data_IF_524328401227
#
_entry.id   IF_524328401227
#
_cell.length_a   1.000
_cell.length_b   1.000
_cell.length_c   1.000
_cell.angle_alpha   90.00
_cell.angle_beta   90.00
_cell.angle_gamma   90.00
#
_symmetry.space_group_name_H-M   'P 1'
#
loop_
_entity.id
_entity.type
_entity.pdbx_description
1 polymer ?
#
# COMPACT_ATOMS: atom_id res chain seq x y z
N UNK A 1 -38.84 -24.31 28.63
CA UNK A 1 -37.53 -24.41 28.91
C UNK A 1 -37.26 -25.29 27.57
N UNK A 2 -36.73 -24.76 26.14
CA UNK A 2 -36.18 -25.37 24.93
C UNK A 2 -34.63 -25.01 25.40
N UNK A 3 -34.08 -26.44 25.21
CA UNK A 3 -32.70 -27.06 25.15
C UNK A 3 -32.34 -26.34 23.89
N UNK A 4 -31.38 -25.39 23.98
CA UNK A 4 -30.41 -24.93 23.03
C UNK A 4 -29.31 -25.50 22.80
N UNK A 5 -29.36 -26.57 22.08
CA UNK A 5 -28.55 -27.34 21.72
C UNK A 5 -27.49 -26.44 21.04
N UNK A 6 -26.79 -26.26 22.01
CA UNK A 6 -25.12 -25.44 21.47
C UNK A 6 -24.40 -26.45 20.63
N UNK A 7 -24.49 -26.84 19.70
CA UNK A 7 -23.74 -27.33 18.54
C UNK A 7 -22.59 -26.40 18.31
N UNK A 8 -21.57 -25.54 18.84
CA UNK A 8 -20.55 -25.42 18.31
C UNK A 8 -19.87 -26.31 17.52
N UNK A 9 -19.57 -25.51 16.20
CA UNK A 9 -18.45 -26.41 15.62
C UNK A 9 -17.58 -27.63 16.52
N UNK A 10 -17.34 -28.45 16.54
CA UNK A 10 -16.72 -29.39 17.42
C UNK A 10 -14.69 -29.22 16.96
N UNK A 11 -14.11 -28.19 17.79
CA UNK A 11 -12.81 -27.83 17.31
C UNK A 11 -12.18 -28.80 17.60
N UNK A 12 -11.94 -29.96 16.90
CA UNK A 12 -11.05 -31.15 17.09
C UNK A 12 -9.78 -30.57 17.16
N UNK A 13 -9.14 -31.17 18.17
CA UNK A 13 -7.68 -31.00 18.81
C UNK A 13 -6.89 -30.94 17.98
N UNK A 14 -6.50 -29.77 17.06
CA UNK A 14 -5.54 -30.20 15.75
C UNK A 14 -5.92 -29.21 14.01
N UNK A 15 -7.05 -28.74 14.00
CA UNK A 15 -7.47 -27.64 13.31
C UNK A 15 -7.29 -26.35 13.63
N UNK A 16 -6.29 -25.58 13.50
CA UNK A 16 -6.05 -24.49 13.84
C UNK A 16 -6.89 -23.45 13.18
N UNK A 17 -7.50 -23.61 12.23
CA UNK A 17 -8.20 -22.72 11.01
C UNK A 17 -9.76 -23.78 10.89
N UNK A 18 -10.62 -23.57 11.46
CA UNK A 18 -12.37 -24.21 10.67
C UNK A 18 -12.56 -23.03 9.67
N UNK A 19 -12.70 -23.93 8.82
CA UNK A 19 -13.47 -23.49 7.49
C UNK A 19 -14.81 -23.54 7.45
N UNK A 20 -15.05 -22.14 7.62
CA UNK A 20 -16.34 -21.52 8.19
C UNK A 20 -16.84 -21.35 6.75
N UNK A 21 -16.23 -21.09 5.68
CA UNK A 21 -17.00 -20.70 4.42
C UNK A 21 -17.58 -21.71 3.86
N UNK A 22 -16.93 -22.99 4.00
CA UNK A 22 -16.94 -24.56 3.20
C UNK A 22 -18.31 -24.67 4.45
N UNK A 23 -18.48 -24.82 5.45
CA UNK A 23 -19.68 -25.01 5.95
C UNK A 23 -20.46 -24.18 5.92
N UNK A 24 -20.83 -22.82 5.77
CA UNK A 24 -22.08 -22.18 5.45
C UNK A 24 -22.23 -22.63 3.87
N UNK A 25 -21.41 -23.10 3.17
CA UNK A 25 -21.78 -23.17 1.40
C UNK A 25 -22.63 -24.70 1.55
N UNK A 26 -21.94 -25.66 2.64
CA UNK A 26 -22.60 -26.92 2.66
C UNK A 26 -24.37 -26.58 3.50
N UNK A 27 -24.13 -25.31 4.25
CA UNK A 27 -25.34 -24.92 5.04
C UNK A 27 -26.61 -24.83 4.02
N UNK A 28 -26.33 -24.03 3.12
CA UNK A 28 -26.69 -23.31 2.25
C UNK A 28 -27.49 -24.60 1.10
N UNK A 29 -26.42 -25.37 0.27
CA UNK A 29 -26.77 -26.54 -0.28
C UNK A 29 -27.78 -27.95 0.59
N UNK A 30 -27.74 -27.69 1.85
CA UNK A 30 -28.52 -28.65 2.76
C UNK A 30 -30.16 -28.79 2.47
N UNK A 31 -30.95 -29.48 3.23
CA UNK A 31 -32.23 -28.91 3.59
C UNK A 31 -32.81 -28.64 4.18
N UNK A 32 -32.14 -27.66 5.29
CA UNK A 32 -32.47 -27.03 6.39
C UNK A 32 -33.95 -26.08 6.10
N UNK A 33 -34.92 -25.93 6.63
CA UNK A 33 -36.12 -24.91 6.98
C UNK A 33 -35.42 -23.59 6.88
N UNK A 34 -36.08 -22.52 6.24
CA UNK A 34 -35.60 -21.21 6.25
C UNK A 34 -35.30 -20.51 7.62
N UNK A 35 -36.08 -20.95 8.83
CA UNK A 35 -35.91 -20.54 10.04
C UNK A 35 -34.85 -21.12 10.20
N UNK A 36 -34.57 -22.61 10.66
CA UNK A 36 -33.47 -23.27 10.81
C UNK A 36 -31.95 -22.51 10.17
N UNK A 37 -32.19 -22.28 8.68
CA UNK A 37 -30.77 -21.39 8.00
C UNK A 37 -30.56 -20.57 8.44
N UNK A 38 -31.57 -19.42 8.92
CA UNK A 38 -31.25 -18.49 9.20
C UNK A 38 -30.55 -17.90 10.72
N UNK A 39 -31.36 -18.81 11.52
CA UNK A 39 -30.88 -18.89 13.11
C UNK A 39 -29.40 -19.50 13.37
N UNK A 40 -29.23 -20.27 12.02
CA UNK A 40 -27.78 -21.33 12.35
C UNK A 40 -26.41 -20.07 11.93
N UNK A 41 -26.86 -19.11 10.90
CA UNK A 41 -26.08 -17.97 9.88
C UNK A 41 -25.85 -16.94 11.23
N UNK A 42 -26.77 -16.29 11.67
CA UNK A 42 -26.35 -16.14 13.22
C UNK A 42 -25.39 -16.27 13.79
N UNK A 43 -24.66 -17.43 13.73
CA UNK A 43 -23.69 -18.23 14.88
C UNK A 43 -22.46 -17.64 13.80
N UNK A 44 -22.21 -17.42 13.08
CA UNK A 44 -21.29 -17.18 12.00
C UNK A 44 -20.67 -15.56 12.09
N UNK A 45 -19.60 -15.21 11.97
CA UNK A 45 -19.60 -14.07 12.20
C UNK A 45 -19.47 -13.34 10.26
N UNK A 46 -19.48 -11.83 10.18
CA UNK A 46 -20.14 -11.43 9.01
C UNK A 46 -19.33 -11.67 8.05
N UNK A 47 -17.45 -11.91 8.37
CA UNK A 47 -16.79 -11.97 7.21
C UNK A 47 -16.83 -13.53 6.64
N UNK A 48 -16.96 -14.71 7.64
CA UNK A 48 -17.17 -15.62 7.47
C UNK A 48 -17.71 -16.34 6.32
N UNK A 49 -18.97 -15.38 6.20
CA UNK A 49 -20.50 -15.36 5.09
C UNK A 49 -19.63 -14.57 4.42
N UNK A 50 -18.93 -13.19 3.97
CA UNK A 50 -18.46 -12.95 2.64
C UNK A 50 -17.85 -13.65 2.26
N UNK A 51 -16.72 -14.45 2.93
CA UNK A 51 -15.73 -15.15 2.20
C UNK A 51 -16.36 -16.68 1.55
N UNK A 52 -17.70 -16.73 2.37
CA UNK A 52 -18.64 -18.26 1.38
C UNK A 52 -19.09 -17.61 0.16
N UNK A 53 -19.63 -16.54 -0.13
CA UNK A 53 -19.92 -15.59 -1.08
C UNK A 53 -19.01 -16.54 -2.43
N UNK A 54 -18.07 -16.34 -2.11
CA UNK A 54 -16.83 -16.63 -3.82
C UNK A 54 -17.35 -17.85 -4.12
N UNK A 55 -17.60 -19.12 -3.26
CA UNK A 55 -17.87 -20.29 -3.13
C UNK A 55 -19.71 -20.78 -3.68
N UNK A 56 -20.43 -19.65 -3.90
CA UNK A 56 -21.76 -20.10 -4.04
C UNK A 56 -21.82 -19.41 -5.43
N UNK A 57 -22.64 -20.63 -5.74
CA UNK A 57 -23.28 -19.83 -6.66
C UNK A 57 -24.52 -18.75 -7.51
N UNK A 58 -24.86 -17.65 -7.92
CA UNK A 58 -25.47 -16.53 -7.62
C UNK A 58 -26.96 -17.10 -7.55
N UNK A 59 -27.82 -18.52 -7.83
CA UNK A 59 -28.98 -18.77 -7.42
C UNK A 59 -28.79 -19.07 -5.63
N UNK A 60 -27.37 -19.60 -5.05
CA UNK A 60 -27.55 -20.04 -3.88
C UNK A 60 -27.47 -18.50 -3.07
N UNK A 61 -26.39 -17.69 -3.75
CA UNK A 61 -26.21 -16.58 -3.13
C UNK A 61 -27.58 -15.24 -3.10
N UNK A 62 -28.50 -15.77 -4.32
CA UNK A 62 -29.85 -14.87 -4.06
C UNK A 62 -30.64 -15.45 -2.71
N UNK A 63 -30.55 -16.80 -2.26
CA UNK A 63 -31.20 -17.33 -1.45
C UNK A 63 -30.70 -17.11 -0.18
N UNK A 64 -29.33 -16.58 -0.27
CA UNK A 64 -28.46 -15.95 1.23
C UNK A 64 -28.98 -14.63 1.46
N UNK A 65 -29.13 -13.67 0.63
CA UNK A 65 -29.29 -12.39 0.92
C UNK A 65 -31.27 -12.40 0.75
N UNK A 66 -31.90 -13.48 0.51
CA UNK A 66 -33.54 -14.02 0.85
C UNK A 66 -33.39 -13.77 2.63
N UNK A 67 -31.91 -14.25 3.37
CA UNK A 67 -32.15 -15.28 4.58
C UNK A 67 -31.72 -14.30 5.22
N UNK A 68 -31.00 -13.42 5.06
CA UNK A 68 -30.07 -12.26 5.87
C UNK A 68 -31.15 -11.11 6.00
N UNK A 69 -31.49 -10.50 6.98
CA UNK A 69 -31.72 -9.21 7.42
C UNK A 69 -30.88 -7.94 6.66
N UNK A 70 -31.57 -6.53 6.66
CA UNK A 70 -30.40 -5.75 5.90
C UNK A 70 -29.42 -5.31 6.57
N UNK A 71 -28.97 -5.23 8.14
CA UNK A 71 -27.74 -4.59 8.22
C UNK A 71 -26.65 -5.86 8.90
N UNK A 72 -27.32 -7.05 8.72
CA UNK A 72 -26.48 -8.21 8.61
C UNK A 72 -25.83 -8.32 7.39
N UNK A 73 -26.53 -8.18 6.37
CA UNK A 73 -26.37 -8.32 4.83
C UNK A 73 -25.36 -6.83 4.31
N UNK A 74 -25.24 -5.64 4.85
CA UNK A 74 -24.88 -4.79 4.21
C UNK A 74 -23.51 -5.00 5.23
N UNK A 75 -23.33 -5.50 6.38
CA UNK A 75 -21.83 -5.89 6.95
C UNK A 75 -21.30 -7.33 6.64
N UNK A 76 -21.73 -8.16 5.67
CA UNK A 76 -21.23 -8.99 4.93
C UNK A 76 -20.87 -8.53 3.74
N UNK A 77 -21.63 -7.38 3.11
CA UNK A 77 -20.81 -7.18 1.86
C UNK A 77 -20.07 -5.67 1.74
N UNK A 78 -19.48 -5.28 2.73
CA UNK A 78 -18.64 -4.27 3.48
C UNK A 78 -17.02 -5.45 3.59
N UNK A 79 -17.07 -6.85 4.05
CA UNK A 79 -15.92 -7.67 3.70
C UNK A 79 -16.06 -7.90 2.41
N UNK A 80 -16.90 -7.90 1.52
CA UNK A 80 -16.24 -8.15 -0.05
C UNK A 80 -15.45 -7.37 -0.41
N UNK A 81 -15.30 -6.69 -0.11
CA UNK A 81 -14.56 -4.80 -0.48
C UNK A 81 -14.35 -4.77 -2.46
N UNK A 82 -13.64 -4.98 -2.65
CA UNK A 82 -13.95 -4.86 -4.47
C UNK A 82 -14.93 -5.69 -5.36
N UNK A 83 -15.12 -6.39 -5.06
CA UNK A 83 -16.30 -7.26 -5.36
C UNK A 83 -17.65 -6.92 -4.39
N UNK A 84 -17.76 -6.14 -3.85
CA UNK A 84 -19.12 -5.76 -3.26
C UNK A 84 -20.22 -5.26 -4.63
N UNK A 85 -19.93 -4.58 -5.56
CA UNK A 85 -20.29 -3.93 -6.67
C UNK A 85 -20.83 -5.07 -7.81
N UNK A 86 -20.49 -5.99 -7.73
CA UNK A 86 -20.96 -7.27 -8.27
C UNK A 86 -21.92 -8.08 -7.43
N UNK A 87 -21.99 -8.29 -6.41
CA UNK A 87 -22.92 -8.59 -5.58
C UNK A 87 -24.26 -8.28 -4.98
N UNK A 88 -23.99 -6.73 -5.24
CA UNK A 88 -24.80 -5.58 -4.90
C UNK A 88 -26.03 -5.59 -6.32
N UNK A 89 -25.27 -5.73 -7.68
CA UNK A 89 -25.91 -5.84 -8.93
C UNK A 89 -26.87 -6.96 -9.04
N UNK A 90 -26.41 -7.97 -8.09
CA UNK A 90 -27.41 -9.09 -8.34
C UNK A 90 -28.69 -9.07 -7.35
N UNK A 91 -28.40 -7.71 -6.39
CA UNK A 91 -29.57 -7.54 -5.96
C UNK A 91 -31.15 -6.56 -6.32
N UNK A 92 -32.06 -6.44 -6.12
CA UNK A 92 -33.26 -5.95 -6.51
C UNK A 92 -33.34 -4.70 -6.23
N UNK A 93 -33.56 -3.41 -6.75
CA UNK A 93 -33.56 -2.16 -6.75
C UNK A 93 -34.57 -2.20 -4.94
N UNK A 94 -35.39 -2.67 -4.52
CA UNK A 94 -35.83 -2.70 -3.16
C UNK A 94 -34.78 -2.96 -2.08
N UNK A 95 -33.72 -4.05 -2.16
CA UNK A 95 -32.95 -4.65 -0.91
C UNK A 95 -31.79 -3.39 -1.53
N UNK A 96 -31.44 -3.02 -2.54
CA UNK A 96 -30.59 -2.10 -2.71
C UNK A 96 -31.07 -0.87 -1.56
N UNK A 97 -31.83 -0.24 -1.61
CA UNK A 97 -32.38 1.25 -0.96
C UNK A 97 -32.79 0.48 0.68
N UNK A 98 -32.97 -0.74 0.39
CA UNK A 98 -33.02 -0.89 2.10
C UNK A 98 -30.93 -0.86 2.89
N UNK A 99 -30.30 -1.57 1.71
CA UNK A 99 -29.03 -1.66 2.08
C UNK A 99 -27.94 -0.52 2.10
N UNK A 100 -27.95 0.29 0.99
CA UNK A 100 -27.39 1.32 0.49
C UNK A 100 -26.74 2.81 2.13
N UNK A 101 -27.72 2.42 2.67
CA UNK A 101 -28.01 3.47 3.21
C UNK A 101 -27.19 2.72 4.92
N UNK A 102 -27.39 1.30 5.03
CA UNK A 102 -26.56 0.86 5.78
C UNK A 102 -25.03 0.63 5.89
N UNK A 103 -25.05 0.67 4.69
CA UNK A 103 -23.36 0.54 4.62
C UNK A 103 -22.30 1.74 4.88
N UNK A 104 -20.95 0.98 4.66
CA UNK A 104 -20.21 2.57 5.29
C UNK A 104 -20.52 3.24 3.75
N UNK A 105 -21.09 4.77 4.14
CA UNK A 105 -20.89 6.18 3.52
C UNK A 105 -19.90 5.81 2.05
N UNK A 106 -18.63 5.75 2.38
CA UNK A 106 -17.26 5.91 1.17
C UNK A 106 -18.02 4.76 0.44
N UNK A 107 -17.84 3.83 0.72
CA UNK A 107 -18.26 2.47 0.02
C UNK A 107 -19.59 2.86 -0.53
N UNK A 108 -20.41 3.24 -0.38
CA UNK A 108 -22.22 3.57 -0.56
C UNK A 108 -21.69 4.82 -2.07
N UNK A 109 -21.24 5.67 -1.78
CA UNK A 109 -20.86 6.50 -2.47
C UNK A 109 -19.71 6.23 -3.71
N UNK A 110 -19.29 5.34 -3.75
CA UNK A 110 -18.18 4.44 -4.37
C UNK A 110 -18.83 3.85 -5.33
N UNK A 111 -19.89 2.96 -5.12
CA UNK A 111 -20.82 2.03 -5.31
C UNK A 111 -21.67 2.85 -6.57
N UNK A 112 -22.45 4.45 -6.11
CA UNK A 112 -22.85 5.10 -6.98
C UNK A 112 -22.53 5.62 -8.21
N UNK A 113 -20.70 6.13 -7.93
CA UNK A 113 -19.92 6.25 -8.54
C UNK A 113 -19.59 5.70 -10.19
N UNK A 114 -19.54 4.31 -9.45
CA UNK A 114 -19.39 3.43 -10.56
C UNK A 114 -20.81 3.00 -11.42
N UNK A 115 -21.72 3.19 -11.02
CA UNK A 115 -23.17 3.20 -11.92
C UNK A 115 -23.26 4.08 -13.25
N UNK A 116 -24.02 3.77 -14.04
CA UNK A 116 -24.26 4.73 -15.39
C UNK A 116 -25.10 5.63 -14.48
N UNK A 117 -25.03 6.81 -15.53
CA UNK A 117 -25.87 7.98 -14.93
C UNK A 117 -27.90 7.49 -14.76
N UNK A 118 -27.57 7.03 -15.84
CA UNK A 118 -29.56 6.78 -15.60
C UNK A 118 -29.23 5.96 -14.03
N UNK A 119 -29.09 4.86 -13.88
CA UNK A 119 -29.01 3.80 -12.79
C UNK A 119 -28.97 4.30 -11.56
N UNK A 120 -27.83 5.25 -11.46
CA UNK A 120 -27.54 6.04 -10.40
C UNK A 120 -28.72 7.38 -10.20
N UNK A 121 -29.35 7.65 -10.99
CA UNK A 121 -30.20 8.81 -10.56
C UNK A 121 -31.60 8.44 -10.15
N UNK A 122 -31.53 7.19 -10.67
CA UNK A 122 -32.96 6.09 -10.89
C UNK A 122 -33.01 5.67 -9.38
N UNK A 123 -31.59 5.69 -8.15
CA UNK A 123 -31.57 4.82 -7.16
C UNK A 123 -31.83 6.12 -6.42
N UNK A 124 -30.70 7.54 -6.29
CA UNK A 124 -30.79 8.40 -5.55
C UNK A 124 -32.40 9.11 -5.84
N UNK A 125 -32.75 9.30 -7.16
CA UNK A 125 -34.33 10.09 -6.67
C UNK A 125 -34.87 8.74 -5.78
N UNK A 126 -35.27 7.23 -5.24
CA UNK A 126 -35.50 7.42 -4.19
C UNK A 126 -34.88 6.93 -2.99
N UNK A 127 -34.10 7.60 -2.52
CA UNK A 127 -33.52 7.42 -1.27
C UNK A 127 -33.95 8.67 -0.59
N UNK A 128 -33.88 8.44 0.83
CA UNK A 128 -34.48 9.39 1.98
C UNK A 128 -33.24 10.85 1.74
N UNK A 129 -33.62 12.06 1.96
CA UNK A 129 -33.14 13.18 2.26
C UNK A 129 -32.07 13.48 2.47
N UNK A 130 -31.84 12.80 4.03
CA UNK A 130 -30.97 12.87 4.49
C UNK A 130 -29.55 12.11 3.70
N UNK A 131 -29.91 11.17 3.63
CA UNK A 131 -28.59 9.97 3.26
C UNK A 131 -28.47 10.45 1.78
N UNK A 132 -29.04 11.08 0.87
CA UNK A 132 -28.92 11.65 -0.85
C UNK A 132 -28.42 12.45 -0.57
N UNK A 133 -27.93 14.03 0.64
CA UNK A 133 -27.37 14.86 0.60
C UNK A 133 -25.85 14.05 0.98
N UNK A 134 -25.65 13.37 1.94
CA UNK A 134 -24.84 12.90 2.50
C UNK A 134 -24.15 11.91 1.21
N UNK A 135 -24.54 11.18 0.80
CA UNK A 135 -23.96 10.57 -0.69
C UNK A 135 -23.65 11.57 -1.64
N UNK A 136 -24.33 12.79 -1.95
CA UNK A 136 -23.79 13.68 -2.84
C UNK A 136 -22.33 14.21 -2.18
N UNK A 137 -22.80 14.29 -1.07
CA UNK A 137 -21.44 15.45 -0.47
C UNK A 137 -20.24 14.75 -0.57
N UNK A 138 -20.39 13.15 -0.52
CA UNK A 138 -19.07 12.39 -0.26
C UNK A 138 -18.57 12.76 -1.84
N UNK A 139 -19.63 12.07 -2.97
CA UNK A 139 -19.54 11.92 -4.49
C UNK A 139 -18.59 13.54 -4.36
N UNK A 140 -18.72 14.49 -4.03
CA UNK A 140 -18.03 15.88 -4.79
C UNK A 140 -16.82 15.56 -4.22
N UNK A 141 -16.07 14.79 -4.07
CA UNK A 141 -14.68 14.59 -3.62
C UNK A 141 -14.07 13.63 -4.73
N UNK A 142 -12.84 14.28 -5.31
CA UNK A 142 -11.98 13.45 -6.37
C UNK A 142 -11.76 12.01 -5.33
N UNK A 143 -11.34 10.73 -6.02
CA UNK A 143 -10.94 9.60 -5.22
C UNK A 143 -9.61 9.23 -4.73
N UNK A 144 -8.61 10.59 -5.03
CA UNK A 144 -7.73 10.93 -4.13
C UNK A 144 -7.87 12.04 -3.02
N UNK A 145 -8.89 12.43 -3.02
CA UNK A 145 -8.91 13.44 -2.10
C UNK A 145 -9.63 12.10 -0.57
N UNK A 146 -9.29 12.89 0.51
CA UNK A 146 -9.52 12.54 1.80
C UNK A 146 -11.09 12.89 1.90
N UNK A 147 -11.56 13.42 1.74
CA UNK A 147 -13.46 13.86 1.11
C UNK A 147 -13.70 12.44 0.67
N UNK A 148 -12.86 11.98 0.06
CA UNK A 148 -13.75 10.24 -0.66
C UNK A 148 -13.68 9.39 0.02
N UNK A 149 -13.06 9.33 1.30
CA UNK A 149 -12.50 8.13 1.97
C UNK A 149 -13.02 8.36 3.42
N UNK A 150 -13.94 9.65 3.95
CA UNK A 150 -14.30 10.05 4.98
C UNK A 150 -15.66 9.23 5.46
N UNK A 151 -16.15 9.46 6.40
CA UNK A 151 -17.54 8.66 6.99
C UNK A 151 -17.82 9.66 7.54
N UNK A 152 -19.26 9.67 7.43
CA UNK A 152 -20.26 10.80 7.98
C UNK A 152 -20.77 10.18 9.15
N UNK A 153 -20.85 8.81 9.81
CA UNK A 153 -20.68 8.61 10.88
C UNK A 153 -19.80 8.65 12.16
N UNK A 154 -20.51 9.49 12.92
CA UNK A 154 -19.56 9.63 13.85
C UNK A 154 -20.23 10.44 15.09
N UNK A 155 -19.69 10.74 16.31
CA UNK A 155 -20.60 11.27 17.50
C UNK A 155 -19.91 12.98 17.62
N UNK A 156 -20.74 14.01 17.54
CA UNK A 156 -20.39 15.15 17.75
C UNK A 156 -20.91 15.84 18.77
N UNK A 157 -20.19 16.18 19.77
CA UNK A 157 -21.30 17.10 20.89
C UNK A 157 -20.61 18.37 20.94
N UNK A 158 -20.92 19.55 21.59
CA UNK A 158 -20.89 20.74 21.74
C UNK A 158 -19.98 21.16 22.73
N UNK A 159 -18.92 21.74 22.89
CA UNK A 159 -17.57 21.81 23.80
C UNK A 159 -18.37 22.68 25.27
N UNK A 160 -19.58 23.28 24.79
CA UNK A 160 -19.74 23.66 26.31
C UNK A 160 -20.65 23.27 26.84
N UNK A 161 -20.80 22.02 26.79
CA UNK A 161 -21.96 21.20 27.45
C UNK A 161 -21.09 20.64 28.69
N UNK A 162 -21.90 19.82 29.58
CA UNK A 162 -21.60 18.98 31.49
C UNK A 162 -21.16 18.04 30.62
N UNK A 163 -20.23 17.24 31.05
CA UNK A 163 -20.36 15.56 31.61
C UNK A 163 -21.63 15.00 31.30
N UNK A 164 -22.42 15.38 32.20
CA UNK A 164 -23.56 14.74 31.87
C UNK A 164 -24.64 14.90 30.51
N UNK A 165 -24.71 15.90 29.88
CA UNK A 165 -25.19 16.10 29.07
C UNK A 165 -24.48 15.54 27.65
N UNK A 166 -23.18 15.39 27.81
CA UNK A 166 -22.11 14.69 26.16
C UNK A 166 -22.50 13.31 26.63
N UNK A 167 -23.04 12.31 27.89
CA UNK A 167 -23.24 11.14 27.90
C UNK A 167 -24.39 10.86 27.71
N UNK A 168 -25.50 12.54 28.04
CA UNK A 168 -26.48 11.80 27.13
C UNK A 168 -27.15 11.83 25.86
N UNK A 169 -26.49 13.33 24.75
CA UNK A 169 -26.08 13.11 24.01
C UNK A 169 -25.70 11.96 22.75
N UNK A 170 -24.46 11.60 23.45
CA UNK A 170 -23.98 10.14 23.22
C UNK A 170 -24.88 9.06 22.89
N UNK A 171 -25.27 8.77 24.15
CA UNK A 171 -26.44 7.71 24.02
C UNK A 171 -27.93 8.01 23.38
N UNK A 172 -27.75 9.22 23.01
CA UNK A 172 -29.11 9.65 21.52
C UNK A 172 -28.17 9.22 20.31
N UNK A 173 -27.16 9.20 20.38
CA UNK A 173 -26.74 9.26 18.61
C UNK A 173 -26.10 8.22 18.22
N UNK A 174 -25.63 7.37 19.40
CA UNK A 174 -24.89 6.05 19.93
C UNK A 174 -26.25 4.85 18.85
N UNK A 175 -27.66 5.09 19.20
CA UNK A 175 -28.88 4.36 18.48
C UNK A 175 -28.39 4.19 16.91
N UNK A 176 -27.99 5.40 16.09
CA UNK A 176 -27.47 5.52 15.15
C UNK A 176 -26.12 5.79 14.39
N UNK A 177 -25.34 5.87 15.23
CA UNK A 177 -23.69 5.33 14.73
C UNK A 177 -23.07 4.67 15.65
N UNK A 178 -22.21 4.12 15.12
CA UNK A 178 -21.74 2.58 15.23
C UNK A 178 -20.18 3.15 15.57
N UNK A 179 -19.44 4.57 14.79
CA UNK A 179 -18.14 5.17 15.85
C UNK A 179 -18.03 5.46 16.71
N UNK A 180 -18.57 5.22 17.43
CA UNK A 180 -18.44 6.25 19.04
C UNK A 180 -17.25 6.09 19.84
N UNK A 181 -16.08 5.51 19.67
CA UNK A 181 -15.01 5.82 20.63
C UNK A 181 -14.59 7.24 20.67
N UNK A 182 -14.61 7.59 19.74
CA UNK A 182 -14.34 9.04 19.81
C UNK A 182 -15.01 10.10 19.47
N UNK A 183 -15.55 11.07 20.50
CA UNK A 183 -16.68 11.62 20.49
C UNK A 183 -15.30 13.30 20.10
N UNK A 184 -16.39 13.95 19.03
CA UNK A 184 -15.46 15.42 18.46
C UNK A 184 -16.22 16.40 19.30
N UNK A 185 -15.91 17.53 19.71
CA UNK A 185 -16.29 18.24 20.77
C UNK A 185 -16.27 20.02 19.76
N UNK A 186 -17.78 20.21 19.61
CA UNK A 186 -17.62 21.48 18.13
C UNK A 186 -17.92 23.01 19.50
N UNK A 187 -18.07 23.73 18.52
CA UNK A 187 -18.09 25.16 19.22
C UNK A 187 -19.79 25.22 18.35
N UNK A 188 -20.48 26.52 19.12
CA UNK A 188 -21.64 26.82 18.09
C UNK A 188 -22.29 27.14 16.76
N UNK A 189 -20.54 27.14 15.78
CA UNK A 189 -20.19 27.29 14.56
C UNK A 189 -20.23 26.05 13.82
N UNK A 190 -20.07 24.65 14.89
CA UNK A 190 -19.42 23.76 14.42
C UNK A 190 -18.35 23.27 14.26
N UNK A 191 -17.32 24.11 14.53
CA UNK A 191 -15.82 24.42 14.23
C UNK A 191 -15.38 23.46 15.34
N UNK A 192 -14.34 22.66 14.79
CA UNK A 192 -13.67 21.35 15.92
C UNK A 192 -13.02 22.24 17.30
N UNK A 193 -12.88 21.97 18.47
CA UNK A 193 -12.39 22.43 19.18
C UNK A 193 -11.58 21.21 19.68
N UNK A 194 -12.17 20.24 19.88
CA UNK A 194 -10.84 18.87 20.17
C UNK A 194 -12.01 17.44 20.41
N UNK A 195 -10.97 16.72 20.91
CA UNK A 195 -11.95 15.12 20.43
C UNK A 195 -11.89 14.45 22.44
N UNK A 196 -12.29 13.93 22.69
CA UNK A 196 -12.58 12.89 23.90
C UNK A 196 -12.96 11.61 23.34
N UNK A 197 -11.87 10.88 23.95
CA UNK A 197 -11.85 9.40 24.34
C UNK A 197 -13.58 8.99 25.07
N UNK A 198 -14.07 8.09 24.25
CA UNK A 198 -15.11 7.37 25.21
C UNK A 198 -15.10 7.20 26.39
N UNK A 199 -14.05 6.42 26.80
CA UNK A 199 -13.45 5.92 28.02
C UNK A 199 -13.30 7.10 29.08
N UNK A 200 -12.28 8.12 28.67
CA UNK A 200 -11.86 9.48 29.66
C UNK A 200 -13.79 10.28 29.94
N UNK A 201 -14.90 10.01 28.87
CA UNK A 201 -16.32 10.27 29.55
C UNK A 201 -17.32 9.04 30.39
N UNK A 202 -16.39 8.35 30.17
CA UNK A 202 -17.40 7.15 31.13
C UNK A 202 -16.83 6.89 32.26
N UNK A 203 -15.39 7.29 32.91
CA UNK A 203 -14.84 7.70 33.89
C UNK A 203 -14.81 8.80 34.25
N UNK A 204 -15.33 10.38 33.78
CA UNK A 204 -15.56 10.98 34.29
C UNK A 204 -16.80 11.44 35.01
N UNK A 205 -16.61 12.49 35.99
CA UNK A 205 -17.44 12.37 36.89
C UNK A 205 -18.65 13.78 36.98
N UNK A 206 -19.40 13.49 36.88
CA UNK A 206 -20.84 14.33 36.41
C UNK A 206 -20.92 15.98 36.69
N UNK A 207 -19.93 16.01 37.60
CA UNK A 207 -19.74 17.53 37.82
C UNK A 207 -18.25 17.99 37.18
N UNK A 208 -17.58 17.59 36.36
CA UNK A 208 -16.39 17.26 36.08
C UNK A 208 -16.16 18.53 34.84
N UNK A 209 -15.61 19.27 34.82
CA UNK A 209 -15.79 20.44 33.22
C UNK A 209 -15.78 19.71 32.19
N UNK A 210 -16.09 19.84 30.83
CA UNK A 210 -15.54 18.71 29.47
C UNK A 210 -14.15 19.22 29.04
N UNK A 211 -13.86 20.60 29.51
CA UNK A 211 -12.45 20.81 29.19
C UNK A 211 -11.42 20.50 29.99
N UNK A 212 -11.58 19.63 30.67
CA UNK A 212 -10.91 18.54 32.15
C UNK A 212 -10.21 17.34 31.12
N UNK A 213 -11.10 17.31 30.64
CA UNK A 213 -11.05 15.61 29.59
C UNK A 213 -11.09 16.21 28.08
N UNK A 214 -10.74 17.10 27.66
CA UNK A 214 -10.80 17.73 25.91
C UNK A 214 -9.45 17.07 25.53
N UNK A 215 -9.13 16.93 24.79
CA UNK A 215 -7.86 16.82 23.62
C UNK A 215 -7.53 17.95 23.15
N UNK A 216 -7.28 18.67 23.21
CA UNK A 216 -7.23 20.00 22.36
C UNK A 216 -6.87 20.00 20.97
N UNK A 217 -5.34 19.11 20.94
CA UNK A 217 -4.21 18.92 20.13
C UNK A 217 -4.46 17.56 19.51
N UNK A 218 -5.60 17.55 19.43
CA UNK A 218 -5.80 15.81 18.92
C UNK A 218 -5.62 16.53 16.93
N UNK A 219 -5.32 15.03 16.67
CA UNK A 219 -4.73 15.11 14.71
C UNK A 219 -5.51 15.63 14.39
N UNK A 220 -5.99 16.08 12.93
CA UNK A 220 -7.02 16.52 12.34
C UNK A 220 -6.91 16.61 10.55
N UNK A 221 -7.03 16.05 9.39
CA UNK A 221 -6.88 16.36 8.18
C UNK A 221 -8.68 17.42 7.74
N UNK A 222 -8.28 17.98 6.36
CA UNK A 222 -9.05 18.57 5.74
C UNK A 222 -9.41 17.60 4.28
N UNK A 223 -10.84 17.84 4.05
CA UNK A 223 -11.83 16.82 3.12
C UNK A 223 -11.12 17.15 2.01
N UNK A 224 -10.43 18.29 1.21
CA UNK A 224 -9.91 18.78 0.17
C UNK A 224 -8.35 18.25 -0.38
N UNK A 225 -7.44 17.50 1.16
CA UNK A 225 -6.01 17.41 1.23
C UNK A 225 -6.23 15.92 0.60
N UNK A 226 -5.04 16.02 -0.35
CA UNK A 226 -4.60 14.40 -0.70
C UNK A 226 -4.39 13.33 -0.26
N UNK A 227 -4.87 12.40 0.07
CA UNK A 227 -4.22 11.03 0.84
C UNK A 227 -2.83 11.03 0.81
N UNK A 228 -1.86 10.70 -0.58
CA UNK A 228 -0.41 11.53 -0.24
C UNK A 228 0.28 11.75 0.40
N UNK A 229 -0.65 13.13 0.79
CA UNK A 229 -0.03 14.33 1.49
C UNK A 229 -0.37 14.07 2.87
N UNK A 230 -1.32 13.19 3.32
CA UNK A 230 -1.36 13.04 5.06
C UNK A 230 -1.43 12.14 5.26
N UNK A 231 -1.03 10.71 4.68
CA UNK A 231 -1.06 9.55 4.86
C UNK A 231 -0.27 9.09 6.26
N UNK A 232 1.18 9.83 5.70
CA UNK A 232 2.46 9.24 6.97
C UNK A 232 1.62 10.17 7.85
N UNK A 233 1.26 11.34 7.66
CA UNK A 233 1.04 12.08 9.34
C UNK A 233 -0.50 11.67 9.87
N UNK A 234 -0.81 11.16 9.24
CA UNK A 234 -2.21 10.65 10.44
C UNK A 234 -1.90 9.12 10.40
N UNK A 235 -1.36 8.59 10.19
CA UNK A 235 -0.48 7.08 10.91
C UNK A 235 0.44 6.97 11.92
N UNK A 236 1.03 8.36 12.19
CA UNK A 236 2.09 8.59 13.49
C UNK A 236 1.11 8.37 14.40
N UNK A 237 -0.28 8.74 14.61
CA UNK A 237 -1.01 8.87 15.55
C UNK A 237 -1.56 7.44 16.57
N UNK A 238 -1.92 6.66 15.77
CA UNK A 238 -2.44 5.57 16.39
C UNK A 238 -3.86 6.03 17.07
N UNK A 239 -4.77 7.02 16.31
CA UNK A 239 -5.91 7.00 17.19
C UNK A 239 -7.12 6.28 16.32
N UNK A 240 -8.05 5.73 16.88
CA UNK A 240 -9.13 5.32 16.63
C UNK A 240 -10.07 5.44 15.44
N UNK A 241 -9.98 7.06 15.56
CA UNK A 241 -10.52 7.94 14.03
C UNK A 241 -10.18 9.49 14.22
N UNK A 242 -10.06 10.14 13.05
CA UNK A 242 -9.55 11.30 12.75
C UNK A 242 -10.56 12.13 12.19
N UNK A 243 -10.69 13.32 12.83
CA UNK A 243 -11.84 14.05 12.09
C UNK A 243 -11.19 15.02 11.03
N UNK A 244 -12.38 15.19 10.18
CA UNK A 244 -12.48 15.62 8.69
C UNK A 244 -13.13 17.10 8.66
N UNK A 245 -11.40 17.98 8.34
CA UNK A 245 -12.65 19.09 8.40
C UNK A 245 -13.01 19.95 6.76
N UNK A 246 -13.85 20.75 6.82
CA UNK A 246 -13.35 21.55 5.52
C UNK A 246 -13.20 22.68 5.65
N UNK A 247 -12.65 24.12 4.52
CA UNK A 247 -11.77 24.89 4.83
C UNK A 247 -12.41 26.05 5.52
N UNK A 248 -13.59 26.14 6.50
CA UNK A 248 -13.95 26.99 7.10
C UNK A 248 -13.41 25.92 9.11
N UNK A 249 -12.44 24.80 9.04
CA UNK A 249 -12.37 24.35 9.88
C UNK A 249 -13.85 23.59 10.82
N UNK A 250 -14.88 23.26 10.26
CA UNK A 250 -15.67 22.64 10.62
C UNK A 250 -15.67 21.06 10.50
N UNK A 251 -16.35 20.13 11.17
CA UNK A 251 -15.80 19.05 11.56
C UNK A 251 -17.60 18.14 10.02
N UNK A 252 -16.58 17.52 9.52
CA UNK A 252 -17.76 17.67 8.30
C UNK A 252 -17.83 16.00 8.05
N UNK A 253 -16.58 15.18 8.56
CA UNK A 253 -16.24 13.52 8.15
C UNK A 253 -15.65 13.28 9.29
N UNK A 254 -15.12 11.80 9.31
CA UNK A 254 -13.90 11.37 10.35
C UNK A 254 -13.62 10.14 9.35
N UNK A 255 -12.21 9.93 9.87
CA UNK A 255 -11.48 8.88 8.93
C UNK A 255 -11.52 7.95 10.03
N UNK A 256 -12.05 6.16 10.45
CA UNK A 256 -11.72 5.36 10.84
C UNK A 256 -10.65 4.65 10.94
N UNK A 257 -9.92 4.08 11.91
CA UNK A 257 -9.10 3.20 11.96
C UNK A 257 -8.51 2.56 10.98
N UNK A 258 -9.83 1.51 10.61
CA UNK A 258 -9.66 0.18 9.42
C UNK A 258 -9.44 1.37 8.75
N UNK A 259 -10.04 2.28 7.84
CA UNK A 259 -9.81 4.00 6.45
C UNK A 259 -8.36 3.86 6.71
N UNK A 260 -7.78 4.37 7.58
CA UNK A 260 -6.34 4.88 8.19
C UNK A 260 -5.31 3.95 7.66
N UNK A 261 -5.70 2.24 7.94
CA UNK A 261 -4.55 1.31 7.93
C UNK A 261 -5.14 0.67 6.23
N UNK A 262 -5.99 0.92 5.74
CA UNK A 262 -6.26 0.58 4.42
C UNK A 262 -5.84 1.74 3.34
N UNK A 263 -5.64 2.79 3.75
CA UNK A 263 -4.98 4.05 3.06
C UNK A 263 -3.40 3.59 3.22
N UNK A 264 -2.73 3.88 4.40
CA UNK A 264 -1.57 2.99 4.34
C UNK A 264 -1.10 1.94 3.74
N UNK A 265 -2.00 1.02 3.62
CA UNK A 265 -1.54 -0.01 2.85
C UNK A 265 -1.70 -0.21 1.44
N UNK A 266 -2.60 0.39 0.93
CA UNK A 266 -2.85 0.92 -0.74
C UNK A 266 -1.34 2.08 -0.81
N UNK A 267 -1.22 2.85 -0.31
CA UNK A 267 -0.04 3.58 -0.05
C UNK A 267 1.61 2.91 -0.41
N UNK A 268 1.24 1.70 0.76
CA UNK A 268 2.90 0.85 0.35
C UNK A 268 2.65 -0.10 -0.86
N UNK A 269 1.27 -0.29 -1.13
CA UNK A 269 1.18 -0.78 -2.99
C UNK A 269 1.96 -0.30 -3.68
N UNK A 270 1.67 0.72 -3.82
CA UNK A 270 1.73 1.91 -4.95
C UNK A 270 3.59 2.09 -4.99
N UNK A 271 4.01 2.20 -3.75
CA UNK A 271 5.41 2.60 -3.41
C UNK A 271 6.00 0.86 -4.29
N UNK A 272 5.75 -0.27 -3.86
CA UNK A 272 6.03 -0.94 -4.17
C UNK A 272 5.82 -1.35 -5.75
N UNK A 273 5.13 -0.93 -6.07
CA UNK A 273 5.08 -1.03 -7.75
C UNK A 273 5.62 0.36 -8.47
N UNK A 274 5.80 1.08 -7.70
CA UNK A 274 6.49 2.59 -8.63
C UNK A 274 8.13 1.95 -8.35
N UNK A 275 8.57 1.17 -6.93
CA UNK A 275 9.62 0.67 -7.13
C UNK A 275 10.23 -0.55 -7.97
N UNK A 276 8.99 -1.30 -8.65
CA UNK A 276 9.06 -2.52 -9.40
C UNK A 276 8.74 -1.83 -10.89
N UNK A 277 9.49 -0.63 -11.50
CA UNK A 277 9.18 0.22 -12.41
C UNK A 277 7.69 0.63 -12.95
N UNK A 278 6.74 -0.03 -12.24
CA UNK A 278 5.19 0.59 -12.72
C UNK A 278 4.57 2.29 -12.49
N UNK A 279 3.83 2.29 -13.08
CA UNK A 279 2.95 3.86 -13.07
C UNK A 279 2.14 3.81 -11.61
N UNK A 280 1.64 2.93 -11.22
CA UNK A 280 0.55 2.31 -10.70
C UNK A 280 0.73 1.17 -10.17
N UNK A 281 -0.25 0.85 -8.97
CA UNK A 281 -0.77 -0.40 -8.73
C UNK A 281 -1.29 -1.21 -9.50
N UNK A 282 -1.33 -2.26 -9.98
CA UNK A 282 -2.00 -3.71 -10.90
C UNK A 282 -2.97 -4.93 -10.14
N UNK A 283 -3.69 -5.57 -10.24
CA UNK A 283 -4.70 -6.22 -9.76
C UNK A 283 -4.97 -7.07 -10.79
N UNK A 284 -5.09 -8.92 -10.10
CA UNK A 284 -5.19 -9.99 -10.65
C UNK A 284 -6.28 -9.48 -12.21
N UNK A 285 -6.98 -8.92 -11.84
CA UNK A 285 -8.58 -8.92 -12.68
C UNK A 285 -8.38 -7.82 -13.70
N UNK A 286 -6.67 -6.73 -13.81
CA UNK A 286 -6.83 -5.94 -14.84
C UNK A 286 -6.94 -5.95 -15.87
N UNK A 287 -7.79 -5.28 -16.76
CA UNK A 287 -7.43 -5.71 -18.59
C UNK A 287 -6.10 -5.19 -18.80
N UNK A 288 -5.68 -6.56 -19.98
CA UNK A 288 -4.38 -6.63 -20.70
C UNK A 288 -3.89 -4.87 -20.94
N UNK A 289 -4.93 -4.51 -21.87
CA UNK A 289 -4.68 -2.68 -22.45
C UNK A 289 -3.92 -1.81 -21.19
N UNK A 290 -4.22 -1.78 -19.65
CA UNK A 290 -4.44 -1.24 -18.38
C UNK A 290 -3.28 -1.86 -17.59
N UNK A 291 -3.00 -2.90 -18.00
CA UNK A 291 -1.51 -3.43 -17.64
C UNK A 291 -0.65 -3.11 -18.26
N UNK A 292 -0.55 -2.92 -19.60
CA UNK A 292 0.19 -2.25 -20.75
C UNK A 292 0.66 -0.82 -20.60
N UNK A 293 -0.23 -0.52 -20.77
CA UNK A 293 -0.22 1.31 -20.14
C UNK A 293 0.28 1.88 -19.18
N UNK A 294 0.61 1.22 -17.46
CA UNK A 294 1.34 1.35 -16.69
C UNK A 294 2.48 0.59 -16.81
N UNK A 295 3.34 -0.14 -17.55
CA UNK A 295 4.63 -0.84 -17.61
C UNK A 295 5.23 0.10 -18.81
N UNK A 296 4.75 0.33 -19.90
CA UNK A 296 5.26 0.87 -21.23
C UNK A 296 6.02 2.16 -21.08
N UNK A 297 5.52 2.97 -20.78
CA UNK A 297 6.43 4.49 -20.21
C UNK A 297 7.18 4.05 -19.50
N UNK A 298 7.46 3.10 -18.66
CA UNK A 298 9.25 3.23 -18.43
C UNK A 298 9.84 2.20 -18.83
N UNK A 299 9.32 1.44 -19.78
CA UNK A 299 9.81 0.54 -20.78
C UNK A 299 10.62 0.97 -21.72
N UNK A 300 10.08 2.43 -22.15
CA UNK A 300 10.57 2.95 -23.50
C UNK A 300 11.67 3.93 -22.73
N UNK A 301 11.43 4.53 -21.74
CA UNK A 301 12.54 5.34 -20.89
C UNK A 301 13.95 4.31 -20.78
N UNK A 302 13.77 3.46 -20.36
CA UNK A 302 14.78 2.39 -20.07
C UNK A 302 15.17 1.68 -21.43
N UNK A 303 14.35 1.44 -22.66
CA UNK A 303 14.83 1.56 -23.95
C UNK A 303 16.15 2.41 -24.43
N UNK A 304 15.43 3.91 -24.24
CA UNK A 304 16.18 5.09 -24.44
C UNK A 304 17.77 4.59 -23.47
N UNK A 305 17.39 4.69 -22.40
CA UNK A 305 18.75 4.67 -21.79
C UNK A 305 19.57 3.46 -21.97
N UNK A 306 19.02 2.24 -22.30
CA UNK A 306 20.05 0.80 -22.72
C UNK A 306 20.71 1.44 -24.16
N UNK A 307 20.12 2.34 -24.94
CA UNK A 307 20.79 2.91 -25.88
C UNK A 307 22.10 3.54 -25.83
N UNK A 308 22.16 4.22 -24.79
CA UNK A 308 23.33 5.21 -24.15
C UNK A 308 24.03 4.01 -23.96
N UNK A 309 23.53 2.76 -23.00
CA UNK A 309 24.21 2.02 -22.32
C UNK A 309 25.46 1.48 -23.62
N UNK A 310 24.90 0.96 -24.24
CA UNK A 310 24.95 0.19 -26.09
C UNK A 310 26.32 1.09 -26.47
N UNK A 311 25.92 2.31 -26.71
CA UNK A 311 26.96 3.45 -26.80
C UNK A 311 28.05 3.19 -26.70
N UNK A 312 27.93 3.54 -25.08
CA UNK A 312 29.64 3.59 -24.29
C UNK A 312 30.25 2.21 -24.68
N UNK A 313 29.28 1.28 -24.65
CA UNK A 313 30.62 0.28 -24.65
C UNK A 313 30.97 0.10 -26.21
N UNK A 314 30.18 0.69 -27.36
CA UNK A 314 31.07 1.23 -28.63
C UNK A 314 32.12 1.88 -28.36
N UNK A 315 32.51 2.56 -27.84
CA UNK A 315 33.64 3.63 -27.15
C UNK A 315 34.61 2.82 -27.11
N UNK A 316 34.43 1.13 -26.35
CA UNK A 316 35.68 0.36 -25.86
C UNK A 316 35.43 -0.22 -26.52
N UNK A 317 35.22 -0.81 -28.51
CA UNK A 317 35.37 -1.28 -28.96
C UNK A 317 37.00 -1.89 -29.22
N UNK A 318 38.08 -0.99 -28.80
CA UNK A 318 39.52 -1.04 -29.35
C UNK A 318 39.87 -2.45 -28.22
N UNK A 319 39.42 -1.94 -26.76
CA UNK A 319 39.68 -3.17 -25.95
C UNK A 319 39.20 -4.26 -25.95
N UNK A 320 37.13 -4.35 -27.00
CA UNK A 320 36.82 -5.58 -26.64
C UNK A 320 37.47 -6.72 -27.80
N UNK A 321 38.07 -5.72 -29.00
CA UNK A 321 38.85 -6.45 -30.12
C UNK A 321 40.20 -7.16 -29.93
N UNK A 322 40.76 -6.14 -29.06
CA UNK A 322 41.90 -7.14 -28.26
C UNK A 322 42.16 -7.91 -27.58
N UNK A 323 41.14 -7.76 -26.27
CA UNK A 323 40.75 -8.81 -25.16
C UNK A 323 39.36 -9.53 -25.30
N UNK A 324 39.08 -10.48 -25.98
CA UNK A 324 37.77 -10.72 -26.22
C UNK A 324 37.28 -11.45 -25.16
N UNK A 325 38.39 -11.61 -24.15
CA UNK A 325 38.27 -12.96 -22.92
C UNK A 325 37.32 -11.89 -21.93
N UNK A 326 37.66 -10.65 -22.18
CA UNK A 326 36.74 -9.53 -21.03
C UNK A 326 35.31 -9.36 -20.85
N UNK A 327 34.61 -9.78 -22.64
CA UNK A 327 33.25 -10.10 -22.69
C UNK A 327 32.65 -11.14 -22.10
N UNK A 328 33.58 -12.07 -21.41
CA UNK A 328 32.93 -13.03 -21.10
C UNK A 328 32.42 -12.81 -19.31
N UNK A 329 33.37 -12.24 -18.68
CA UNK A 329 33.21 -10.96 -17.47
C UNK A 329 32.05 -10.09 -17.48
N UNK A 330 31.87 -9.23 -18.72
CA UNK A 330 30.40 -7.97 -18.40
C UNK A 330 29.49 -8.39 -17.91
N UNK A 331 29.04 -9.58 -17.80
CA UNK A 331 27.37 -9.67 -17.49
C UNK A 331 27.72 -10.07 -16.01
N UNK A 332 28.69 -10.52 -15.66
CA UNK A 332 28.90 -10.50 -14.24
C UNK A 332 29.57 -9.29 -13.47
N UNK A 333 29.96 -8.23 -13.90
CA UNK A 333 30.22 -6.51 -13.18
C UNK A 333 28.80 -6.45 -13.50
N UNK A 334 28.19 -6.37 -14.45
CA UNK A 334 26.94 -5.52 -14.62
C UNK A 334 26.02 -5.77 -13.28
N UNK A 335 25.95 -7.34 -13.37
CA UNK A 335 24.81 -7.98 -12.53
C UNK A 335 24.75 -7.28 -11.36
N UNK A 336 26.42 -7.89 -11.02
CA UNK A 336 26.53 -7.73 -8.94
C UNK A 336 26.15 -6.01 -8.81
N UNK A 337 27.00 -4.92 -9.91
CA UNK A 337 26.67 -3.36 -9.42
C UNK A 337 25.12 -3.40 -10.05
N UNK A 338 24.15 -3.71 -10.38
CA UNK A 338 23.18 -3.38 -10.59
C UNK A 338 22.39 -4.09 -9.44
N UNK A 339 22.49 -5.07 -8.85
CA UNK A 339 22.02 -6.04 -7.74
C UNK A 339 22.18 -5.08 -6.25
N UNK A 340 23.51 -4.58 -6.22
CA UNK A 340 24.32 -3.19 -4.86
C UNK A 340 23.62 -2.51 -5.08
N UNK A 341 23.52 -2.03 -6.22
CA UNK A 341 22.47 -0.79 -6.84
C UNK A 341 21.05 -0.50 -6.04
N UNK A 342 20.63 -1.92 -6.28
CA UNK A 342 18.86 -1.57 -5.64
C UNK A 342 18.47 -2.22 -4.70
N UNK A 343 19.94 -2.74 -4.18
CA UNK A 343 20.01 -3.27 -2.25
C UNK A 343 19.90 -2.06 -2.11
N UNK A 344 21.13 -0.84 -2.27
CA UNK A 344 21.35 0.40 -1.47
C UNK A 344 19.85 1.16 -1.75
N UNK A 345 19.14 0.90 -2.98
CA UNK A 345 18.16 2.02 -3.43
C UNK A 345 16.85 1.57 -2.00
N UNK A 346 16.89 -0.03 -1.72
CA UNK A 346 15.39 -0.34 -1.07
C UNK A 346 15.48 0.48 0.36
N UNK A 347 16.77 -0.07 0.70
CA UNK A 347 17.65 0.54 1.94
C UNK A 347 16.81 2.03 2.22
N UNK A 348 17.17 2.98 1.02
CA UNK A 348 17.40 4.14 1.62
C UNK A 348 15.82 4.87 1.13
N UNK A 349 15.34 4.14 0.08
CA UNK A 349 13.20 4.75 0.19
C UNK A 349 13.00 4.37 1.34
N UNK A 350 12.81 3.36 1.57
CA UNK A 350 12.91 2.96 3.20
C UNK A 350 13.32 3.76 4.31
N UNK A 351 14.40 4.91 4.48
CA UNK A 351 14.79 5.61 5.20
C UNK A 351 13.91 7.12 4.61
N UNK A 352 13.94 7.24 3.58
CA UNK A 352 13.25 8.22 3.22
C UNK A 352 11.77 8.47 3.39
N UNK A 353 10.80 6.96 3.50
CA UNK A 353 9.50 7.54 4.23
C UNK A 353 9.62 7.86 5.61
N UNK A 354 10.91 8.04 6.30
CA UNK A 354 10.30 9.19 7.94
C UNK A 354 10.69 10.41 7.28
N UNK A 355 9.45 10.87 7.43
CA UNK A 355 9.63 12.68 6.83
C UNK A 355 10.29 13.39 7.45
N UNK A 356 11.14 13.11 8.85
CA UNK A 356 12.10 14.17 9.40
C UNK A 356 13.44 13.70 8.92
N UNK A 357 13.88 12.91 8.10
CA UNK A 357 15.40 12.61 7.69
C UNK A 357 15.95 13.86 7.93
N UNK A 358 17.04 14.11 8.69
CA UNK A 358 18.08 15.27 8.45
C UNK A 358 18.63 15.36 7.45
N UNK A 359 19.41 16.06 6.74
CA UNK A 359 20.46 16.04 5.91
C UNK A 359 22.23 15.69 6.22
N UNK A 360 21.88 15.41 7.99
CA UNK A 360 23.10 14.86 8.45
C UNK A 360 22.85 13.49 8.54
N UNK A 361 21.72 13.12 8.49
CA UNK A 361 21.55 11.40 8.45
C UNK A 361 21.41 10.66 6.94
N UNK A 362 20.97 11.91 5.93
CA UNK A 362 21.24 11.28 4.87
C UNK A 362 22.64 11.13 4.35
N UNK A 363 23.91 11.86 4.56
CA UNK A 363 24.65 11.80 3.93
C UNK A 363 25.60 10.43 4.91
N UNK A 364 25.24 10.65 6.02
CA UNK A 364 25.28 9.58 7.06
C UNK A 364 24.77 7.85 6.22
N UNK A 365 23.69 8.24 6.06
CA UNK A 365 23.23 6.74 4.92
C UNK A 365 23.89 6.30 3.91
N UNK A 366 24.37 7.85 2.89
CA UNK A 366 25.64 7.73 1.96
C UNK A 366 26.85 6.84 2.34
N UNK A 367 27.22 7.39 3.13
CA UNK A 367 28.76 7.39 3.99
C UNK A 367 28.54 5.55 4.39
N UNK A 368 27.55 4.55 4.87
CA UNK A 368 26.74 3.89 5.27
C UNK A 368 26.87 2.61 3.97
N UNK A 369 25.95 3.02 3.08
CA UNK A 369 26.06 2.41 2.23
C UNK A 369 26.97 2.00 1.18
N UNK A 370 28.15 3.40 0.85
CA UNK A 370 29.50 3.06 0.50
C UNK A 370 30.46 1.89 0.99
N UNK A 371 30.23 1.96 2.42
CA UNK A 371 31.14 1.46 3.39
C UNK A 371 30.37 -0.82 2.70
N UNK A 372 29.16 -0.87 3.04
CA UNK A 372 28.29 -1.52 2.65
C UNK A 372 29.11 -2.28 1.06
N UNK A 373 28.51 -1.23 0.02
CA UNK A 373 29.35 -1.30 -1.42
C UNK A 373 30.49 -1.91 -1.35
N UNK A 374 31.68 -1.27 -0.64
CA UNK A 374 33.32 -1.47 -0.39
C UNK A 374 33.68 -2.56 0.28
N UNK A 375 33.01 -2.72 1.00
CA UNK A 375 33.46 -4.26 1.87
C UNK A 375 32.66 -5.60 0.80
N UNK A 376 31.15 -5.65 0.56
CA UNK A 376 31.16 -6.49 -0.39
C UNK A 376 31.83 -6.86 -2.01
N UNK A 377 32.49 -5.47 -2.12
CA UNK A 377 32.78 -5.23 -3.49
C UNK A 377 34.36 -6.27 -3.46
N UNK A 378 34.89 -5.85 -2.04
CA UNK A 378 36.72 -6.76 -1.40
C UNK A 378 36.12 -7.74 -1.56
N UNK A 379 34.73 -8.08 -0.87
CA UNK A 379 34.99 -9.89 -0.27
C UNK A 379 34.73 -10.91 -1.80
N UNK A 380 33.74 -9.97 -3.00
CA UNK A 380 33.41 -10.67 -4.15
C UNK A 380 34.67 -9.94 -5.16
N UNK A 381 35.21 -9.16 -5.27
CA UNK A 381 36.04 -8.93 -5.90
C UNK A 381 37.69 -9.88 -5.42
N UNK A 382 37.90 -10.46 -4.24
CA UNK A 382 38.43 -11.51 -4.13
C UNK A 382 38.41 -12.56 -4.36
N UNK A 383 36.71 -13.16 -3.79
CA UNK A 383 36.42 -14.12 -5.01
C UNK A 383 36.33 -14.52 -5.89
N UNK A 384 35.53 -13.81 -6.75
CA UNK A 384 36.18 -13.82 -8.37
C UNK A 384 37.45 -13.96 -8.80
N UNK A 385 38.35 -13.01 -8.59
CA UNK A 385 39.75 -13.38 -8.32
C UNK A 385 40.33 -14.86 -8.61
N UNK A 386 40.12 -15.46 -7.66
CA UNK A 386 40.51 -16.64 -7.33
C UNK A 386 39.71 -17.60 -8.21
N UNK A 387 38.54 -17.43 -8.41
CA UNK A 387 37.64 -18.06 -9.59
C UNK A 387 37.60 -18.18 -10.81
N UNK A 388 37.61 -17.13 -10.87
CA UNK A 388 38.03 -16.67 -12.89
C UNK A 388 39.40 -16.83 -13.41
N UNK A 389 40.68 -16.65 -12.03
CA UNK A 389 41.74 -17.19 -12.87
C UNK A 389 41.50 -18.90 -12.83
N UNK A 390 41.13 -19.25 -12.13
CA UNK A 390 41.13 -21.11 -11.85
C UNK A 390 40.14 -21.69 -13.09
N UNK A 391 39.04 -20.97 -13.51
CA UNK A 391 38.64 -21.03 -14.56
C UNK A 391 38.82 -20.58 -15.79
N UNK A 392 39.30 -19.62 -16.32
CA UNK A 392 40.45 -19.10 -17.34
C UNK A 392 41.98 -20.62 -17.64
N UNK A 393 42.41 -21.08 -16.63
CA UNK A 393 43.42 -21.95 -16.79
C UNK A 393 42.97 -23.07 -16.95
N UNK A 394 42.08 -23.25 -16.67
CA UNK A 394 40.83 -24.80 -16.29
C UNK A 394 40.39 -24.88 -17.55
N UNK A 395 39.48 -24.31 -17.75
CA UNK A 395 38.48 -24.47 -18.94
C UNK A 395 38.83 -23.80 -20.40
N UNK A 396 39.69 -22.55 -20.14
CA UNK A 396 40.40 -22.31 -21.71
C UNK A 396 41.84 -22.47 -21.61
N UNK A 397 42.25 -23.37 -20.60
CA UNK A 397 43.92 -23.34 -21.38
C UNK A 397 44.85 -22.16 -21.15
N UNK A 398 44.46 -21.10 -20.78
CA UNK A 398 45.41 -19.48 -20.48
C UNK A 398 46.48 -20.10 -19.48
N UNK A 399 47.71 -19.26 -19.85
CA UNK A 399 48.32 -19.17 -19.24
C UNK A 399 48.56 -18.11 -18.10
N UNK A 400 48.95 -18.67 -16.74
CA UNK A 400 48.55 -18.35 -15.53
C UNK A 400 48.80 -16.84 -15.00
N UNK A 401 50.09 -16.29 -15.72
CA UNK A 401 50.26 -14.93 -15.89
C UNK A 401 49.02 -14.18 -16.43
N UNK A 402 48.48 -14.50 -17.74
CA UNK A 402 47.58 -14.00 -18.50
C UNK A 402 46.20 -13.84 -17.71
N UNK A 403 45.60 -15.48 -17.23
CA UNK A 403 44.67 -15.64 -16.57
C UNK A 403 44.39 -15.10 -15.31
N UNK A 404 45.42 -14.59 -13.99
CA UNK A 404 45.69 -14.09 -13.14
C UNK A 404 45.29 -12.71 -13.40
N UNK A 405 45.90 -11.68 -14.24
CA UNK A 405 45.61 -10.48 -14.99
C UNK A 405 44.44 -10.03 -15.19
N UNK A 406 43.92 -11.05 -15.85
CA UNK A 406 42.64 -10.29 -16.17
C UNK A 406 41.34 -11.03 -14.93
N UNK A 407 41.79 -12.15 -14.42
CA UNK A 407 40.72 -11.84 -12.62
C UNK A 407 41.04 -11.08 -11.80
N UNK A 408 42.16 -10.01 -11.98
CA UNK A 408 43.03 -9.05 -10.87
C UNK A 408 41.83 -7.83 -11.66
N UNK A 409 42.09 -7.76 -12.49
CA UNK A 409 41.54 -6.75 -13.44
C UNK A 409 40.00 -6.71 -13.12
N UNK A 410 39.05 -8.09 -13.43
CA UNK A 410 37.65 -8.34 -12.95
C UNK A 410 36.90 -8.33 -11.36
N UNK A 411 38.21 -8.61 -11.05
CA UNK A 411 37.73 -8.50 -9.78
C UNK A 411 38.04 -6.85 -9.00
N UNK A 412 39.24 -6.03 -9.32
CA UNK A 412 39.44 -4.67 -9.41
C UNK A 412 37.73 -3.81 -9.75
N UNK A 413 37.37 -4.23 -10.56
CA UNK A 413 36.00 -3.73 -11.67
C UNK A 413 35.08 -3.94 -10.70
N UNK A 414 35.16 -5.09 -10.34
CA UNK A 414 33.38 -5.33 -9.00
C UNK A 414 33.56 -4.33 -8.28
N UNK A 415 34.71 -4.42 -7.41
CA UNK A 415 34.70 -3.47 -6.18
C UNK A 415 34.43 -2.09 -6.42
N UNK A 416 35.26 -1.50 -7.57
CA UNK A 416 34.69 0.04 -7.94
C UNK A 416 33.41 0.31 -8.49
N UNK A 417 32.86 -0.87 -9.25
CA UNK A 417 31.50 -0.78 -9.55
C UNK A 417 30.45 -1.12 -8.70
N UNK A 418 30.33 -1.94 -7.40
CA UNK A 418 29.73 -2.39 -6.30
C UNK A 418 29.77 -0.68 -5.75
N UNK A 419 30.88 -0.30 -5.22
CA UNK A 419 31.19 0.69 -4.37
C UNK A 419 30.32 2.05 -5.10
N UNK A 420 30.66 2.13 -6.14
CA UNK A 420 29.74 3.60 -7.20
C UNK A 420 28.58 2.94 -7.03
N UNK A 421 28.04 1.74 -7.38
CA UNK A 421 26.72 1.48 -7.58
C UNK A 421 25.78 1.60 -6.28
N UNK A 422 26.79 1.53 -5.35
CA UNK A 422 25.84 1.46 -3.76
C UNK A 422 25.84 2.88 -3.38
N UNK A 423 27.02 4.30 -4.14
CA UNK A 423 26.71 5.41 -3.80
C UNK A 423 25.07 5.95 -4.46
N UNK A 424 25.49 5.19 -5.71
CA UNK A 424 24.27 5.94 -6.52
C UNK A 424 22.84 5.53 -6.43
N UNK A 425 22.80 4.22 -6.10
CA UNK A 425 21.56 3.79 -5.41
C UNK A 425 20.85 4.47 -4.11
N UNK A 426 21.79 5.07 -3.53
CA UNK A 426 21.35 6.10 -2.41
C UNK A 426 21.33 7.08 -2.55
N UNK A 427 22.32 8.35 -3.29
CA UNK A 427 22.03 9.07 -3.96
C UNK A 427 21.10 9.54 -4.60
N UNK A 428 20.75 8.79 -5.75
CA UNK A 428 19.54 9.24 -6.85
C UNK A 428 18.35 9.57 -6.11
N UNK A 429 17.72 8.88 -5.15
CA UNK A 429 16.62 8.44 -4.44
C UNK A 429 16.43 10.04 -3.50
N UNK A 430 17.36 10.29 -2.95
CA UNK A 430 17.88 11.62 -2.32
C UNK A 430 17.40 13.03 -2.82
N UNK A 431 18.01 12.61 -3.87
CA UNK A 431 18.49 13.95 -4.99
C UNK A 431 16.62 14.07 -5.45
N UNK A 432 16.00 13.20 -5.75
CA UNK A 432 14.47 12.89 -6.18
C UNK A 432 13.73 13.42 -5.05
N UNK A 433 13.78 13.13 -4.02
CA UNK A 433 13.21 13.87 -2.61
C UNK A 433 13.83 15.54 -2.42
N UNK A 434 14.43 15.98 -2.65
CA UNK A 434 15.18 16.84 -2.80
C UNK A 434 14.37 17.75 -4.18
N UNK A 435 14.42 17.67 -4.93
CA UNK A 435 13.78 17.78 -6.04
C UNK A 435 12.23 18.01 -5.91
N UNK A 436 11.22 17.73 -5.00
CA UNK A 436 9.85 17.34 -4.87
C UNK A 436 9.01 16.27 -5.75
N UNK A 437 10.48 15.29 -6.21
CA UNK A 437 10.01 14.16 -6.92
C UNK A 437 9.94 13.17 -5.94
N UNK A 438 9.08 11.89 -5.90
CA UNK A 438 8.60 10.97 -4.93
C UNK A 438 10.06 9.95 -4.95
N UNK A 439 10.39 9.75 -4.21
CA UNK A 439 11.79 8.96 -4.25
C UNK A 439 11.71 7.90 -4.71
N UNK A 440 10.38 6.62 -4.51
CA UNK A 440 10.28 5.97 -4.92
C UNK A 440 9.65 5.32 -6.19
N UNK A 441 9.57 6.93 -7.55
CA UNK A 441 10.06 6.84 -8.90
C UNK A 441 11.41 6.25 -9.45
N UNK A 442 12.42 6.70 -8.54
CA UNK A 442 13.95 5.97 -8.44
C UNK A 442 13.94 4.56 -8.45
N UNK A 443 13.20 3.98 -9.48
CA UNK A 443 12.56 2.08 -9.55
C UNK A 443 14.34 1.52 -9.40
N UNK A 444 13.68 0.39 -9.19
CA UNK A 444 15.05 -0.60 -9.56
C UNK A 444 15.79 -0.73 -10.45
N UNK A 445 14.56 -0.59 -11.89
CA UNK A 445 15.26 -0.98 -12.90
C UNK A 445 15.87 0.44 -13.63
N UNK A 446 15.58 1.67 -12.82
CA UNK A 446 15.80 3.07 -13.45
C UNK A 446 17.69 2.89 -12.83
N UNK A 447 17.64 2.74 -11.63
CA UNK A 447 18.94 2.25 -10.83
C UNK A 447 19.69 1.49 -11.69
N UNK A 448 19.12 -0.05 -11.90
CA UNK A 448 20.09 -0.82 -12.72
C UNK A 448 21.08 -0.31 -13.94
N UNK A 449 19.88 0.29 -14.67
CA UNK A 449 20.55 0.88 -15.84
C UNK A 449 21.12 2.20 -15.67
N UNK A 450 21.48 3.00 -14.69
CA UNK A 450 22.34 3.93 -14.61
C UNK A 450 23.27 3.10 -14.23
N UNK A 451 23.39 2.13 -12.95
CA UNK A 451 24.41 1.28 -12.61
C UNK A 451 25.49 0.18 -13.80
N UNK A 452 24.46 -0.04 -14.62
CA UNK A 452 25.30 -0.54 -15.94
C UNK A 452 26.13 0.77 -16.68
N UNK A 453 25.93 1.49 -17.27
CA UNK A 453 26.49 2.63 -17.94
C UNK A 453 28.14 2.84 -16.74
N UNK A 454 27.77 2.86 -15.38
CA UNK A 454 28.89 3.28 -14.50
C UNK A 454 30.14 1.73 -14.37
N UNK A 455 29.65 0.24 -14.51
CA UNK A 455 29.77 -0.57 -14.74
C UNK A 455 30.75 -0.86 -15.55
N UNK A 456 30.15 -0.78 -16.66
CA UNK A 456 30.57 -0.51 -17.94
C UNK A 456 31.76 0.02 -18.39
N UNK A 457 31.86 1.62 -17.75
CA UNK A 457 32.63 1.90 -17.87
C UNK A 457 34.14 1.90 -17.33
N UNK A 458 33.80 1.41 -15.94
CA UNK A 458 34.59 0.90 -15.35
C UNK A 458 35.38 0.04 -15.30
N UNK A 459 34.82 -0.83 -15.79
CA UNK A 459 35.16 -2.15 -15.85
C UNK A 459 35.60 -2.20 -17.65
N UNK A 460 35.44 -1.42 -18.55
CA UNK A 460 36.22 -1.55 -19.84
C UNK A 460 37.13 0.06 -19.42
N UNK A 461 37.19 0.70 -19.10
CA UNK A 461 38.48 1.29 -18.50
C UNK A 461 39.39 0.71 -17.83
N UNK A 462 38.84 0.17 -16.57
CA UNK A 462 40.49 -0.90 -16.25
C UNK A 462 40.98 -1.63 -17.06
N UNK A 463 39.62 -2.42 -17.53
CA UNK A 463 40.70 -2.85 -18.52
C UNK A 463 41.52 -3.09 -19.55
N UNK A 464 41.18 -1.33 -20.15
CA UNK A 464 42.29 -0.59 -21.05
C UNK A 464 43.43 -0.26 -20.17
N UNK A 465 43.12 0.24 -18.65
CA UNK A 465 44.14 0.49 -18.60
C UNK A 465 45.30 -0.47 -17.56
N UNK A 466 44.90 -1.34 -17.20
CA UNK A 466 45.33 -2.33 -16.52
C UNK A 466 46.00 -3.41 -17.49
N UNK A 467 45.21 -3.91 -18.44
CA UNK A 467 45.40 -4.71 -19.34
C UNK A 467 46.03 -4.38 -20.27
N UNK A 468 45.84 -3.41 -21.09
CA UNK A 468 46.29 -3.04 -22.36
C UNK A 468 47.79 -1.87 -22.30
N UNK A 469 47.36 -0.92 -21.16
CA UNK A 469 48.76 0.12 -21.02
C UNK A 469 49.77 -0.18 -20.52
N UNK A 470 49.27 -1.08 -18.92
CA UNK A 470 50.37 -1.65 -18.46
C UNK A 470 50.88 -2.59 -18.81
N UNK A 471 49.85 -3.56 -18.88
CA UNK A 471 50.62 -5.02 -18.79
C UNK A 471 50.73 -5.56 -20.50
N UNK A 472 50.78 -4.77 -21.51
CA UNK A 472 50.66 -4.64 -22.69
C UNK A 472 50.06 -6.25 -23.72
N UNK A 473 49.08 -6.52 -22.84
CA UNK A 473 48.79 -7.80 -23.04
C UNK A 473 47.75 -7.58 -24.75
#
# INVERSE_FOLDING_TARGET
>A
MSEKNNILPEITPGDRHPDYKGEIAALLRGNLAPGQLRNRLEDYHERDIAEALELLRRDERCRLYALLDAPTLAGVLEYTEDDMPTYLEELGIRKKLEILPLLDPSAAADYLKGLERAQRSALVDLMEDDVRRDLSFLSSFDEDEIGSRMTTDFVSIRADMTVRQAMKELIRQAADTDNISTLYAVDANGVLVGAIDLKELIIARETTALDDILMTSYPYVYADELVEDCVERIRAYSEDSIPVLNADNRLCGALTAQVVAELVADELGEDYAKLGGLTAGEDLEEPLRRSVAKRLPWLVILLGLGLVVSSVVGLFERVVTHLTVIICFQSLVLDMAGNVGTQSLAVTIRVLMDEDVSTRQKLALVGKEARVGLMNGLLLGLLSFGAIGLYLMAAKGAAAAFAFSVSFCTGTALLVSMLLSSIIGTTVPILFKHLGVDPAVASGPLITTVNDLVAVTAYYGLAWLLLIEILHF
#
